data_IF_756141628169
#
_entry.id   IF_756141628169
#
_cell.length_a   1.000
_cell.length_b   1.000
_cell.length_c   1.000
_cell.angle_alpha   90.00
_cell.angle_beta   90.00
_cell.angle_gamma   90.00
#
_symmetry.space_group_name_H-M   'P 1'
#
loop_
_entity.id
_entity.type
_entity.pdbx_description
1 polymer ?
#
# COMPACT_ATOMS: atom_id res chain seq x y z
N UNK A 1 -25.75 -2.51 14.18
CA UNK A 1 -25.22 -3.09 12.99
C UNK A 1 -26.18 -2.83 11.66
N UNK A 2 -25.46 -2.85 10.39
CA UNK A 2 -26.13 -2.66 8.75
C UNK A 2 -26.40 -3.67 8.65
N UNK A 3 -28.23 -3.52 9.01
CA UNK A 3 -29.20 -4.98 8.53
C UNK A 3 -28.85 -5.46 7.04
N UNK A 4 -28.30 -4.55 5.95
CA UNK A 4 -27.91 -4.81 4.52
C UNK A 4 -27.12 -5.95 4.47
N UNK A 5 -26.20 -5.69 5.16
CA UNK A 5 -24.69 -6.36 5.02
C UNK A 5 -24.99 -7.07 5.74
N UNK A 6 -26.13 -7.74 6.74
CA UNK A 6 -26.37 -8.92 7.52
C UNK A 6 -26.81 -10.14 6.41
N UNK A 7 -27.60 -9.51 5.83
CA UNK A 7 -28.73 -10.03 4.36
C UNK A 7 -27.84 -10.69 3.55
N UNK A 8 -26.42 -9.31 3.27
CA UNK A 8 -25.52 -9.95 2.11
C UNK A 8 -24.74 -10.84 2.34
N UNK A 9 -24.27 -11.11 3.79
CA UNK A 9 -23.30 -12.10 3.98
C UNK A 9 -24.07 -12.84 4.06
N UNK A 10 -25.42 -13.10 4.57
CA UNK A 10 -25.94 -14.74 4.84
C UNK A 10 -26.18 -14.86 3.58
N UNK A 11 -26.57 -14.32 2.02
CA UNK A 11 -26.87 -14.75 0.95
C UNK A 11 -25.54 -15.46 0.10
N UNK A 12 -24.51 -14.17 0.61
CA UNK A 12 -23.17 -15.29 0.03
C UNK A 12 -22.54 -16.95 0.58
N UNK A 13 -22.63 -16.44 2.16
CA UNK A 13 -22.75 -17.88 2.56
C UNK A 13 -23.25 -19.20 2.26
N UNK A 14 -23.94 -18.75 2.41
CA UNK A 14 -24.98 -20.01 1.24
C UNK A 14 -24.81 -20.61 0.00
N UNK A 15 -24.34 -19.10 -1.30
CA UNK A 15 -24.11 -19.71 -2.40
C UNK A 15 -22.65 -20.57 -2.55
N UNK A 16 -21.88 -20.22 -1.23
CA UNK A 16 -20.60 -20.95 -1.04
C UNK A 16 -20.79 -22.12 -0.71
N UNK A 17 -21.44 -22.73 0.37
CA UNK A 17 -21.89 -23.78 0.86
C UNK A 17 -22.50 -25.10 -0.50
N UNK A 18 -23.61 -24.31 -1.49
CA UNK A 18 -24.41 -24.67 -2.39
C UNK A 18 -23.45 -25.23 -3.82
N UNK A 19 -22.55 -24.82 -3.38
CA UNK A 19 -21.12 -24.88 -4.91
C UNK A 19 -20.55 -26.39 -4.40
N UNK A 20 -20.76 -27.10 -5.38
CA UNK A 20 -20.59 -28.64 -5.07
C UNK A 20 -18.87 -28.30 -5.81
N UNK A 21 -17.52 -28.85 -5.50
CA UNK A 21 -16.25 -28.74 -6.34
C UNK A 21 -16.57 -29.10 -7.02
N UNK A 22 -16.63 -28.15 -8.62
CA UNK A 22 -17.12 -28.94 -9.82
C UNK A 22 -15.41 -30.01 -10.21
N UNK A 23 -16.12 -31.23 -10.47
CA UNK A 23 -14.65 -31.71 -10.85
C UNK A 23 -14.49 -31.00 -12.38
N UNK A 24 -13.03 -30.63 -12.77
CA UNK A 24 -13.27 -29.90 -13.88
C UNK A 24 -13.21 -30.42 -15.70
N UNK A 25 -14.44 -30.34 -15.99
CA UNK A 25 -14.29 -30.64 -17.35
C UNK A 25 -15.04 -28.83 -17.68
N UNK A 26 -13.83 -28.10 -17.74
CA UNK A 26 -13.68 -26.92 -18.14
C UNK A 26 -15.16 -25.95 -18.01
N UNK A 27 -14.32 -25.11 -17.18
CA UNK A 27 -15.20 -23.65 -16.44
C UNK A 27 -16.01 -23.33 -17.85
N UNK A 28 -16.80 -22.98 -18.33
CA UNK A 28 -17.39 -22.38 -19.31
C UNK A 28 -18.52 -21.09 -18.55
N UNK A 29 -18.22 -20.27 -19.53
CA UNK A 29 -18.78 -18.60 -18.78
C UNK A 29 -20.14 -19.09 -18.85
N UNK A 30 -20.81 -18.55 -17.75
CA UNK A 30 -22.11 -18.77 -17.80
C UNK A 30 -23.21 -17.94 -18.94
N UNK A 31 -24.03 -18.40 -19.26
CA UNK A 31 -25.02 -17.36 -19.89
C UNK A 31 -26.20 -17.01 -19.26
N UNK A 32 -25.65 -15.75 -18.50
CA UNK A 32 -26.48 -15.43 -17.83
C UNK A 32 -27.24 -13.89 -18.23
N UNK A 33 -28.36 -13.92 -18.11
CA UNK A 33 -28.92 -12.03 -18.89
C UNK A 33 -29.21 -11.05 -18.33
N UNK A 34 -28.84 -10.68 -16.83
CA UNK A 34 -29.34 -10.14 -15.66
C UNK A 34 -28.60 -9.24 -15.73
N UNK A 35 -27.09 -9.21 -16.12
CA UNK A 35 -26.32 -7.71 -16.25
C UNK A 35 -26.50 -7.43 -17.60
N UNK A 36 -27.25 -6.67 -18.10
CA UNK A 36 -26.80 -6.08 -19.53
C UNK A 36 -25.18 -4.94 -19.95
N UNK A 37 -24.73 -5.22 -19.16
CA UNK A 37 -23.55 -4.46 -18.67
C UNK A 37 -22.56 -5.66 -18.85
N UNK A 38 -22.81 -6.55 -18.35
CA UNK A 38 -21.57 -7.68 -18.03
C UNK A 38 -20.41 -7.95 -18.94
N UNK A 39 -20.95 -7.85 -19.95
CA UNK A 39 -19.55 -7.83 -20.94
C UNK A 39 -18.58 -6.83 -20.95
N UNK A 40 -19.13 -5.57 -20.72
CA UNK A 40 -18.35 -4.41 -20.65
C UNK A 40 -17.45 -4.42 -19.59
N UNK A 41 -17.95 -5.03 -18.46
CA UNK A 41 -17.66 -4.88 -17.44
C UNK A 41 -16.16 -5.90 -16.76
N UNK A 42 -16.66 -7.28 -17.39
CA UNK A 42 -16.04 -8.07 -17.40
C UNK A 42 -14.48 -8.11 -18.48
N UNK A 43 -15.09 -7.10 -19.74
CA UNK A 43 -13.77 -6.52 -20.56
C UNK A 43 -13.01 -5.46 -19.83
N UNK A 44 -13.36 -5.32 -18.85
CA UNK A 44 -12.13 -4.18 -17.99
C UNK A 44 -11.57 -4.87 -17.12
N UNK A 45 -12.06 -6.19 -16.43
CA UNK A 45 -11.58 -6.98 -15.31
C UNK A 45 -10.43 -7.68 -16.38
N UNK A 46 -10.68 -8.19 -17.81
CA UNK A 46 -9.96 -9.03 -18.05
C UNK A 46 -8.47 -8.04 -18.92
N UNK A 47 -8.54 -7.27 -18.12
CA UNK A 47 -6.54 -6.58 -18.35
C UNK A 47 -5.93 -6.60 -20.26
N UNK A 48 -7.20 -6.08 -20.93
CA UNK A 48 -6.29 -6.59 -22.69
C UNK A 48 -5.71 -5.59 -22.87
N UNK A 49 -4.23 -5.96 -22.72
CA UNK A 49 -3.21 -5.39 -23.27
C UNK A 49 -3.10 -3.77 -22.59
N UNK A 50 -2.02 -3.83 -21.19
CA UNK A 50 -1.72 -2.13 -20.54
C UNK A 50 -2.81 -1.11 -20.72
N UNK A 51 -3.13 -0.93 -19.00
CA UNK A 51 -3.02 0.24 -19.09
C UNK A 51 -1.61 1.03 -19.23
N UNK A 52 -1.68 1.90 -20.03
CA UNK A 52 -0.31 2.46 -20.51
C UNK A 52 0.31 2.83 -19.11
N UNK A 53 1.76 1.77 -18.99
CA UNK A 53 2.99 2.32 -18.03
C UNK A 53 3.27 3.39 -18.61
N UNK A 54 2.10 4.61 -18.96
CA UNK A 54 2.43 5.94 -18.83
C UNK A 54 2.33 6.78 -17.39
N UNK A 55 2.40 6.24 -16.27
CA UNK A 55 3.46 5.82 -15.28
C UNK A 55 4.28 5.66 -15.02
N UNK A 56 5.16 4.83 -15.83
CA UNK A 56 6.98 4.61 -16.02
C UNK A 56 7.48 5.58 -16.47
N UNK A 57 7.45 6.84 -15.71
CA UNK A 57 8.57 7.62 -16.31
C UNK A 57 9.75 7.31 -15.74
N UNK A 58 10.90 6.82 -17.09
CA UNK A 58 11.92 6.29 -16.65
C UNK A 58 13.04 7.16 -16.02
N UNK A 59 12.86 8.27 -15.71
CA UNK A 59 13.20 9.24 -14.55
C UNK A 59 13.10 9.14 -13.40
N UNK A 60 11.99 8.55 -12.92
CA UNK A 60 11.59 7.97 -11.84
C UNK A 60 12.06 6.53 -11.19
N UNK A 61 13.28 6.23 -10.47
CA UNK A 61 13.70 5.21 -10.28
C UNK A 61 14.20 4.40 -8.86
N UNK A 62 13.98 3.54 -8.87
CA UNK A 62 15.02 2.73 -7.44
C UNK A 62 16.24 2.99 -7.50
N UNK A 63 17.17 3.40 -6.85
CA UNK A 63 18.45 3.09 -7.09
C UNK A 63 18.79 2.98 -5.14
N UNK A 64 20.19 1.56 -5.44
CA UNK A 64 21.59 2.15 -4.72
C UNK A 64 21.91 3.13 -4.32
N UNK A 65 21.74 4.08 -3.25
CA UNK A 65 22.41 5.28 -3.05
C UNK A 65 23.65 5.32 -2.20
N UNK A 66 24.94 6.29 -2.93
CA UNK A 66 25.69 6.81 -1.52
C UNK A 66 26.63 7.92 -1.59
N UNK A 67 26.28 8.41 -2.30
CA UNK A 67 26.70 9.96 -2.51
C UNK A 67 28.53 9.85 -1.95
N UNK A 68 29.02 9.28 -2.53
CA UNK A 68 30.35 9.15 -2.07
C UNK A 68 31.14 9.26 -0.59
N UNK A 69 29.60 8.92 0.17
CA UNK A 69 29.73 8.77 1.78
C UNK A 69 30.70 7.91 1.80
N UNK A 70 31.72 7.60 2.80
CA UNK A 70 32.40 6.24 2.99
C UNK A 70 31.55 5.30 3.64
N UNK A 71 30.10 5.63 4.63
CA UNK A 71 29.78 4.87 5.22
C UNK A 71 28.43 4.44 4.12
N UNK A 72 28.18 4.99 3.37
CA UNK A 72 27.05 4.64 2.24
C UNK A 72 27.98 3.36 1.08
N UNK A 73 29.20 3.31 1.29
CA UNK A 73 30.02 2.57 0.31
C UNK A 73 29.62 1.12 0.88
N UNK A 74 29.67 0.83 2.39
CA UNK A 74 29.68 -0.46 2.73
C UNK A 74 27.88 -0.63 2.84
N UNK A 75 26.70 0.34 3.11
CA UNK A 75 25.60 0.07 3.35
C UNK A 75 24.96 1.26 2.56
N UNK A 76 24.80 0.99 1.11
CA UNK A 76 24.13 2.10 0.77
C UNK A 76 22.34 2.00 0.86
N UNK A 77 21.63 3.12 0.59
CA UNK A 77 20.89 3.13 1.03
C UNK A 77 20.14 3.31 0.28
N UNK A 78 18.61 2.68 -0.03
CA UNK A 78 17.51 2.65 -1.01
C UNK A 78 17.21 3.95 -1.15
N UNK A 79 16.50 4.70 -2.51
CA UNK A 79 16.21 5.83 -2.92
C UNK A 79 15.58 5.67 -4.02
N UNK A 80 14.28 6.06 -3.52
CA UNK A 80 13.38 6.45 -4.97
C UNK A 80 13.04 7.79 -5.26
N UNK A 81 12.57 7.99 -6.37
CA UNK A 81 12.49 9.17 -6.94
C UNK A 81 11.39 9.52 -7.26
N UNK A 82 10.24 10.29 -6.46
CA UNK A 82 8.86 10.09 -6.96
C UNK A 82 8.23 11.06 -7.61
N UNK A 83 9.29 12.36 -7.46
CA UNK A 83 8.69 13.45 -8.57
C UNK A 83 9.59 14.07 -9.22
N UNK A 84 10.04 14.75 -10.37
CA UNK A 84 11.02 15.85 -11.05
C UNK A 84 10.73 17.13 -10.85
N UNK A 85 9.37 17.46 -10.57
CA UNK A 85 9.44 18.73 -10.32
C UNK A 85 7.86 19.16 -9.01
N UNK A 86 7.78 19.66 -8.34
CA UNK A 86 9.12 19.73 -7.07
C UNK A 86 10.58 18.39 -7.34
N UNK A 87 11.82 18.25 -7.22
CA UNK A 87 11.85 17.30 -6.82
C UNK A 87 12.24 16.99 -5.49
N UNK A 88 11.36 15.56 -5.66
CA UNK A 88 11.01 14.76 -4.53
C UNK A 88 11.36 13.14 -4.15
N UNK A 89 12.05 12.71 -3.64
CA UNK A 89 12.78 11.53 -2.90
C UNK A 89 12.56 11.09 -1.64
N UNK A 90 12.43 9.86 -1.72
CA UNK A 90 11.61 9.31 -0.89
C UNK A 90 13.16 8.26 -0.46
N UNK A 91 13.40 7.99 1.11
CA UNK A 91 15.02 6.88 1.30
C UNK A 91 14.13 6.10 1.97
N UNK A 92 13.97 4.53 1.71
CA UNK A 92 13.10 3.08 2.34
C UNK A 92 13.98 3.06 3.49
N UNK A 93 14.01 2.84 4.56
CA UNK A 93 14.30 2.24 5.63
C UNK A 93 14.87 3.11 6.17
N UNK A 94 15.50 4.16 6.10
CA UNK A 94 16.56 5.28 6.41
C UNK A 94 16.84 5.66 7.83
N UNK A 95 15.69 5.02 8.52
CA UNK A 95 15.85 4.80 10.08
C UNK A 95 14.92 3.58 10.76
N UNK A 96 15.84 3.10 11.55
CA UNK A 96 15.14 1.71 11.91
C UNK A 96 14.17 2.57 13.36
N UNK A 97 13.23 1.66 14.24
CA UNK A 97 12.53 1.94 14.89
C UNK A 97 12.81 2.44 16.06
N UNK A 98 13.93 1.73 16.54
CA UNK A 98 14.31 2.00 17.89
C UNK A 98 15.49 3.43 17.76
N UNK A 99 15.70 4.14 16.28
CA UNK A 99 16.56 5.17 16.49
C UNK A 99 15.62 6.33 16.24
N UNK A 100 14.35 5.93 15.58
CA UNK A 100 13.55 6.86 15.63
C UNK A 100 12.92 7.26 16.87
N UNK A 101 12.23 6.18 17.40
CA UNK A 101 12.33 6.25 19.68
C UNK A 101 13.58 7.19 20.21
N UNK A 102 14.72 6.89 19.56
CA UNK A 102 15.71 7.79 20.30
C UNK A 102 15.83 9.23 19.67
N UNK A 103 15.32 9.53 18.61
CA UNK A 103 15.30 10.93 17.91
C UNK A 103 13.91 11.42 18.64
N UNK A 104 12.81 10.91 18.73
CA UNK A 104 12.03 11.29 19.42
C UNK A 104 11.67 11.72 20.31
N UNK A 105 12.94 10.65 21.22
CA UNK A 105 13.06 11.29 22.71
C UNK A 105 14.08 12.40 23.35
N UNK A 106 14.89 12.34 22.39
CA UNK A 106 15.75 13.40 21.84
C UNK A 106 15.19 14.87 22.02
N UNK A 107 14.46 15.37 20.62
CA UNK A 107 13.27 15.97 20.59
C UNK A 107 12.03 16.51 22.07
N UNK A 108 12.21 15.82 22.56
CA UNK A 108 10.73 16.49 23.53
C UNK A 108 11.55 17.69 24.18
N UNK A 109 12.89 17.74 24.55
CA UNK A 109 13.67 18.88 25.42
C UNK A 109 13.49 20.01 24.80
N UNK A 110 12.98 19.82 23.04
CA UNK A 110 13.20 21.12 22.51
C UNK A 110 12.12 21.44 22.14
N UNK A 111 10.71 20.65 22.08
CA UNK A 111 9.54 21.09 21.83
C UNK A 111 9.26 22.03 22.77
N UNK A 112 8.79 22.96 23.12
CA UNK A 112 7.81 23.79 24.24
C UNK A 112 6.64 23.57 24.42
N UNK A 113 5.97 22.08 24.60
CA UNK A 113 5.14 21.26 24.86
C UNK A 113 4.32 22.02 26.35
N UNK A 114 5.26 22.56 27.08
CA UNK A 114 4.43 23.84 27.68
C UNK A 114 3.20 24.56 28.07
N UNK A 115 2.90 25.01 26.54
CA UNK A 115 2.33 26.16 26.42
C UNK A 115 0.88 25.67 25.53
N UNK A 116 0.68 24.27 25.06
CA UNK A 116 -0.51 24.27 25.05
C UNK A 116 -1.50 23.20 25.95
N UNK A 117 -2.30 23.25 26.24
CA UNK A 117 -3.22 23.35 27.59
C UNK A 117 -4.18 21.74 26.73
N UNK A 118 -4.50 21.92 25.73
CA UNK A 118 -4.78 21.03 25.02
C UNK A 118 -4.02 19.64 24.11
N UNK A 119 -2.98 19.99 24.34
CA UNK A 119 -1.34 18.44 24.02
C UNK A 119 -1.98 17.57 24.67
N UNK A 120 -2.64 16.77 24.55
CA UNK A 120 -2.59 15.09 25.04
C UNK A 120 -0.94 14.40 24.07
N UNK A 121 -0.15 14.00 24.72
CA UNK A 121 1.05 13.06 23.80
C UNK A 121 -0.10 11.76 23.36
N UNK A 122 -0.43 11.67 22.19
CA UNK A 122 -0.61 10.58 21.54
C UNK A 122 0.13 9.62 21.72
N UNK A 123 0.34 8.69 22.89
CA UNK A 123 1.34 7.54 22.68
C UNK A 123 -0.03 6.08 22.09
N UNK A 124 0.23 5.81 21.18
CA UNK A 124 0.81 4.76 20.09
C UNK A 124 -0.77 3.95 20.20
N UNK A 125 -1.28 3.99 18.80
CA UNK A 125 -1.57 2.76 18.19
C UNK A 125 -2.00 2.49 16.93
N UNK A 126 -0.71 3.42 16.04
CA UNK A 126 -0.85 3.97 14.46
C UNK A 126 0.21 2.98 13.67
N UNK A 127 1.40 2.41 14.64
CA UNK A 127 2.29 1.49 13.91
C UNK A 127 1.62 0.05 12.66
N UNK A 128 0.71 -0.23 12.77
CA UNK A 128 0.04 -1.23 12.27
C UNK A 128 -0.21 -1.12 11.05
N UNK A 129 -1.02 0.04 10.44
CA UNK A 129 -1.60 0.82 9.27
C UNK A 129 0.02 1.32 8.20
N UNK A 130 0.84 1.46 8.81
CA UNK A 130 1.68 2.40 8.25
C UNK A 130 2.62 0.83 7.81
N UNK A 131 2.71 -0.18 7.96
CA UNK A 131 3.36 -1.19 7.84
C UNK A 131 2.72 -1.75 6.80
N UNK A 132 1.54 -1.60 6.53
CA UNK A 132 1.03 -2.66 5.12
C UNK A 132 1.35 -2.02 4.07
N UNK A 133 1.45 -0.11 3.99
CA UNK A 133 1.86 0.17 3.02
C UNK A 133 3.13 0.45 2.17
N UNK A 134 4.05 0.30 3.46
CA UNK A 134 5.75 0.05 3.24
C UNK A 134 6.17 -1.09 2.39
N UNK A 135 5.28 -2.70 2.84
CA UNK A 135 5.18 -3.50 2.67
C UNK A 135 5.04 -4.45 1.19
N UNK A 136 3.75 -2.81 0.48
CA UNK A 136 3.44 -3.07 -0.63
C UNK A 136 4.79 -2.41 -1.87
N UNK A 137 5.17 -1.33 -1.31
CA UNK A 137 6.04 -0.41 -1.89
C UNK A 137 7.51 -1.14 -2.09
N UNK A 138 7.88 -1.75 -0.82
CA UNK A 138 9.13 -2.51 -0.29
C UNK A 138 9.13 -3.89 -1.59
N UNK A 139 8.86 -3.76 -2.35
CA UNK A 139 9.10 -5.08 -3.78
C UNK A 139 9.16 -4.39 -4.89
N UNK A 140 8.93 -2.83 -5.05
CA UNK A 140 9.51 -2.12 -6.20
C UNK A 140 10.76 -1.13 -6.10
N UNK A 141 11.27 -1.35 -4.75
CA UNK A 141 12.64 -0.89 -4.08
C UNK A 141 12.63 -1.91 -3.12
#
# INVERSE_FOLDING_TARGET
>A
MNVRVLKNVQKYERLLVDSPPLLSTGLKRPNTTYLRTRNTYERLCRTQGTQPTHYENPRLFCDYFNNDSPGLLLQPIRREVLSLQPYVVLYHSFITDSEAESIRDLAQTGVSVYLLPWYQPFYSEKAYQAQYVSNASDKKC
#
